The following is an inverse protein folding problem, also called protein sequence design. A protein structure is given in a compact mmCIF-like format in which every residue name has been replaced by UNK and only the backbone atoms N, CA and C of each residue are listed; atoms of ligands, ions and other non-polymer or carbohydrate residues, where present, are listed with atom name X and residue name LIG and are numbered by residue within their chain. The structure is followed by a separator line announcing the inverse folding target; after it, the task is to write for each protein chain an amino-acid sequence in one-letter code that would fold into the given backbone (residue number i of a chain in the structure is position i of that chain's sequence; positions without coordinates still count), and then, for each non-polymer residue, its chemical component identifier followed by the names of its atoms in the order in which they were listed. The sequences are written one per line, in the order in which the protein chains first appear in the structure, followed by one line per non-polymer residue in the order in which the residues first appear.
data_IF_617145927574
#
_entry.id   IF_617145927574
#
_cell.length_a   1.000
_cell.length_b   1.000
_cell.length_c   1.000
_cell.angle_alpha   90.00
_cell.angle_beta   90.00
_cell.angle_gamma   90.00
#
_symmetry.space_group_name_H-M   'P 1'
#
loop_
_entity.id
_entity.type
_entity.pdbx_description
1 polymer ?
#
# COMPACT_ATOMS: atom_id res chain seq x y z
N UNK A 1 10.64 2.82 6.04
CA UNK A 1 10.76 1.75 7.24
C UNK A 1 9.38 1.41 7.73
N UNK A 2 9.50 -0.05 7.54
CA UNK A 2 8.78 -1.13 7.74
C UNK A 2 7.87 -1.30 8.78
N UNK A 3 7.14 -0.63 9.50
CA UNK A 3 6.69 -1.04 10.69
C UNK A 3 5.17 -2.13 10.60
N UNK A 4 5.42 -3.14 10.48
CA UNK A 4 4.56 -4.40 11.28
C UNK A 4 4.05 -4.03 12.39
N UNK A 5 2.67 -3.33 12.63
CA UNK A 5 1.93 -3.62 14.11
C UNK A 5 0.93 -4.32 13.96
N UNK A 6 0.84 -4.96 15.08
CA UNK A 6 -0.32 -6.10 15.51
C UNK A 6 -1.59 -5.19 15.94
N UNK A 7 -2.56 -5.37 15.80
CA UNK A 7 -4.08 -4.58 15.97
C UNK A 7 -3.89 -4.64 17.64
N UNK A 8 -4.33 -3.89 19.11
CA UNK A 8 -4.52 -4.27 19.73
C UNK A 8 -5.47 -4.15 20.07
N UNK A 9 -5.94 -5.45 21.02
CA UNK A 9 -7.61 -6.08 21.35
C UNK A 9 -7.99 -4.84 22.42
N UNK A 10 -9.09 -4.98 22.35
CA UNK A 10 -10.31 -4.10 23.48
C UNK A 10 -10.18 -3.01 23.93
N UNK A 11 -11.25 -2.68 24.55
CA UNK A 11 -12.24 -1.26 23.86
C UNK A 11 -12.38 -0.14 24.00
N UNK A 12 -12.14 0.98 23.13
CA UNK A 12 -12.37 2.44 23.53
C UNK A 12 -11.79 3.62 22.57
N UNK A 13 -12.37 3.51 21.70
CA UNK A 13 -12.43 4.64 20.39
C UNK A 13 -12.71 4.91 19.44
N UNK A 14 -14.02 5.39 19.54
CA UNK A 14 -14.95 5.27 18.49
C UNK A 14 -14.31 6.47 17.70
N UNK A 15 -13.97 6.24 16.84
CA UNK A 15 -12.98 7.17 15.78
C UNK A 15 -14.03 6.24 14.43
N UNK A 16 -14.97 7.47 14.19
CA UNK A 16 -15.99 7.18 12.79
C UNK A 16 -15.10 7.93 11.90
N UNK A 17 -14.50 6.55 11.48
CA UNK A 17 -13.88 6.72 10.14
C UNK A 17 -14.88 6.30 9.08
N UNK A 18 -14.92 7.29 7.99
CA UNK A 18 -16.14 7.37 7.03
C UNK A 18 -15.02 6.60 5.74
N UNK A 19 -15.09 5.05 5.97
CA UNK A 19 -14.73 4.11 5.44
C UNK A 19 -15.29 4.14 3.89
N UNK A 20 -14.65 4.59 2.85
CA UNK A 20 -14.94 4.47 1.60
C UNK A 20 -14.62 3.03 1.18
N UNK A 21 -15.60 1.90 1.11
CA UNK A 21 -15.54 0.56 1.30
C UNK A 21 -14.95 -0.07 -0.16
N UNK A 22 -14.06 -0.76 -0.66
CA UNK A 22 -13.84 -2.13 -1.13
C UNK A 22 -14.28 -3.07 -0.85
N UNK A 23 -14.88 -3.59 -0.60
CA UNK A 23 -15.58 -4.63 0.57
C UNK A 23 -14.49 -5.91 0.26
N UNK A 24 -14.02 -6.82 1.41
CA UNK A 24 -13.31 -7.71 1.46
C UNK A 24 -13.23 -7.52 3.21
N UNK A 25 -13.04 -8.68 4.00
CA UNK A 25 -12.69 -9.10 5.19
C UNK A 25 -11.33 -8.36 5.21
N UNK A 26 -10.79 -7.69 6.12
CA UNK A 26 -9.42 -7.24 6.50
C UNK A 26 -8.73 -8.47 7.10
N UNK A 27 -7.94 -9.40 6.67
CA UNK A 27 -6.70 -10.01 7.81
C UNK A 27 -6.49 -9.54 9.08
N UNK A 28 -5.97 -10.00 9.69
CA UNK A 28 -5.27 -10.02 11.28
C UNK A 28 -3.91 -8.90 11.12
N UNK A 29 -3.28 -9.36 10.14
CA UNK A 29 -2.06 -8.67 10.07
C UNK A 29 -1.87 -7.78 8.07
N UNK A 30 -1.69 -6.78 8.67
CA UNK A 30 -1.92 -6.16 7.02
C UNK A 30 -0.12 -5.49 7.32
N UNK A 31 0.26 -4.61 5.91
CA UNK A 31 0.96 -3.75 6.15
C UNK A 31 0.05 -2.46 5.97
N UNK A 32 1.37 -1.14 6.34
CA UNK A 32 0.30 0.56 6.72
C UNK A 32 1.49 1.14 5.66
N UNK A 33 0.72 1.44 4.80
CA UNK A 33 2.08 2.81 3.56
C UNK A 33 1.08 3.86 4.41
N UNK A 34 1.82 4.50 5.41
CA UNK A 34 1.74 6.49 5.36
C UNK A 34 2.21 7.30 4.46
N UNK A 35 1.13 7.55 3.62
CA UNK A 35 1.36 8.67 2.39
C UNK A 35 1.65 10.00 3.63
N UNK A 36 2.98 10.78 3.02
CA UNK A 36 3.59 11.85 3.04
C UNK A 36 2.23 12.94 3.70
N UNK A 37 2.03 13.69 4.63
CA UNK A 37 1.08 14.52 5.20
C UNK A 37 1.78 15.86 4.72
N UNK A 38 2.62 15.83 3.72
CA UNK A 38 3.38 16.83 3.59
C UNK A 38 3.68 18.04 4.21
N UNK A 39 5.14 18.30 4.24
CA UNK A 39 5.70 20.13 4.76
C UNK A 39 6.05 20.66 3.79
N UNK A 40 5.59 20.72 2.00
CA UNK A 40 5.55 21.19 0.82
C UNK A 40 5.28 22.52 0.45
N UNK A 41 5.41 23.13 -0.34
CA UNK A 41 4.66 24.43 -0.73
C UNK A 41 2.96 23.69 -1.18
N UNK A 42 2.14 24.56 -1.13
CA UNK A 42 1.01 24.65 -1.54
C UNK A 42 0.48 23.49 -2.80
N UNK A 43 1.51 23.73 -4.25
CA UNK A 43 1.68 23.16 -5.27
C UNK A 43 2.27 21.84 -4.75
N UNK A 44 3.39 21.48 -4.35
CA UNK A 44 3.62 20.44 -4.04
C UNK A 44 3.05 19.24 -3.26
N UNK A 45 2.07 19.85 -2.59
CA UNK A 45 0.73 19.19 -1.73
C UNK A 45 -0.54 19.06 -2.44
N UNK A 46 -0.83 19.62 -3.15
CA UNK A 46 -2.03 19.55 -4.71
C UNK A 46 -1.18 18.12 -5.24
N UNK A 47 0.42 18.26 -5.50
CA UNK A 47 0.47 17.34 -6.82
C UNK A 47 0.68 15.56 -6.01
N UNK A 48 0.60 15.86 -4.69
CA UNK A 48 1.72 14.61 -3.88
C UNK A 48 -0.12 14.24 -4.06
N UNK A 49 -1.18 15.13 -3.91
CA UNK A 49 -2.42 14.78 -3.72
C UNK A 49 -2.95 13.89 -4.76
N UNK A 50 -2.60 14.16 -5.82
CA UNK A 50 -3.03 14.14 -7.22
C UNK A 50 -2.51 12.51 -7.52
N UNK A 51 -1.20 12.43 -7.11
CA UNK A 51 -0.82 10.98 -6.92
C UNK A 51 -0.45 9.79 -6.15
N UNK A 52 -1.27 10.43 -4.84
CA UNK A 52 -1.86 9.35 -3.64
C UNK A 52 -3.32 8.97 -4.38
N UNK A 53 -4.10 10.07 -4.85
CA UNK A 53 -5.24 9.45 -5.11
C UNK A 53 -5.07 8.52 -6.94
N UNK A 54 -4.64 8.93 -7.51
CA UNK A 54 -3.95 8.33 -8.68
C UNK A 54 -3.79 6.36 -7.92
N UNK A 55 -2.85 6.63 -7.32
CA UNK A 55 -2.79 5.73 -6.59
C UNK A 55 -3.71 4.46 -6.05
N UNK A 56 -4.24 4.96 -5.04
CA UNK A 56 -5.66 4.81 -4.61
C UNK A 56 -6.34 3.58 -5.53
N UNK A 57 -6.96 5.02 -6.68
CA UNK A 57 -7.51 4.61 -7.51
C UNK A 57 -7.37 3.60 -8.55
N UNK A 58 -5.90 2.99 -8.64
CA UNK A 58 -5.51 1.99 -9.32
C UNK A 58 -5.49 0.81 -8.70
N UNK A 59 -5.01 0.88 -6.97
CA UNK A 59 -5.39 -0.07 -6.05
C UNK A 59 -6.32 -0.54 -5.69
N UNK A 60 -7.27 0.38 -5.74
CA UNK A 60 -9.07 -0.45 -5.34
C UNK A 60 -9.36 -0.81 -6.71
N UNK A 61 -9.30 -1.18 -8.04
CA UNK A 61 -9.48 -1.16 -9.24
C UNK A 61 -9.01 -2.78 -9.39
N UNK A 62 -7.66 -2.79 -8.90
CA UNK A 62 -7.03 -4.57 -8.86
C UNK A 62 -7.51 -5.34 -8.03
N UNK A 63 -8.19 -5.93 -8.10
CA UNK A 63 -8.16 -7.55 -7.28
C UNK A 63 -7.52 -8.44 -8.18
N UNK A 64 -6.37 -8.76 -8.80
CA UNK A 64 -5.96 -9.68 -8.94
C UNK A 64 -4.52 -10.54 -8.08
N UNK A 65 -3.84 -12.02 -7.83
CA UNK A 65 -3.36 -12.32 -7.65
C UNK A 65 -1.76 -12.27 -7.51
N UNK A 66 -1.74 -11.50 -8.51
CA UNK A 66 -0.01 -10.77 -8.58
C UNK A 66 0.43 -9.21 -8.29
N UNK A 67 -0.88 -9.06 -7.82
CA UNK A 67 -0.45 -7.25 -7.30
C UNK A 67 -0.56 -7.37 -5.98
N UNK A 68 -0.15 -6.45 -5.04
CA UNK A 68 -0.66 -6.70 -3.89
C UNK A 68 -1.87 -5.43 -3.55
N UNK A 69 -2.69 -6.61 -2.93
CA UNK A 69 -4.27 -5.97 -2.41
C UNK A 69 -3.79 -4.88 -1.69
N UNK A 70 -4.71 -3.63 -1.56
CA UNK A 70 -5.31 -3.28 -0.31
C UNK A 70 -6.66 -3.21 -0.46
N UNK A 71 -7.07 -3.08 0.68
CA UNK A 71 -8.17 -3.11 1.69
C UNK A 71 -9.00 -2.11 2.23
N UNK A 72 -8.05 -1.00 2.34
CA UNK A 72 -8.70 0.05 2.31
C UNK A 72 -8.23 1.43 2.72
N UNK A 73 -8.61 2.50 2.58
CA UNK A 73 -8.11 3.58 2.84
C UNK A 73 -8.42 4.55 4.41
N UNK A 74 -7.31 5.04 5.36
CA UNK A 74 -7.49 5.61 6.25
C UNK A 74 -7.04 6.85 6.34
N UNK A 75 -8.11 7.30 7.47
CA UNK A 75 -6.99 9.17 7.82
C UNK A 75 -6.52 9.22 9.31
N UNK A 76 -5.39 9.57 9.64
CA UNK A 76 -4.85 9.53 10.70
C UNK A 76 -5.47 10.59 11.41
N UNK A 77 -6.39 10.55 12.85
CA UNK A 77 -6.83 11.90 13.05
C UNK A 77 -6.37 11.58 14.59
N UNK A 78 -5.15 12.55 14.58
CA UNK A 78 -3.84 12.57 15.99
C UNK A 78 -3.27 13.85 15.82
N UNK A 79 -4.23 15.06 16.44
CA UNK A 79 -3.50 16.31 17.21
C UNK A 79 -2.30 16.44 18.06
N UNK A 80 -2.12 15.02 18.46
CA UNK A 80 -0.86 15.03 19.25
C UNK A 80 0.32 15.34 18.62
N UNK A 81 -0.30 14.40 17.35
CA UNK A 81 0.97 14.43 16.23
C UNK A 81 1.07 15.00 15.48
N UNK A 82 1.10 16.20 14.91
CA UNK A 82 1.06 16.96 13.91
C UNK A 82 1.99 16.59 12.67
N UNK A 83 2.92 15.60 12.57
CA UNK A 83 3.42 14.98 11.61
C UNK A 83 2.51 13.90 10.44
N UNK A 84 1.77 13.28 11.64
CA UNK A 84 1.20 12.30 11.32
C UNK A 84 -0.52 12.45 11.32
N UNK A 85 -0.96 13.13 12.13
CA UNK A 85 -2.22 14.10 11.75
C UNK A 85 -2.99 14.36 10.35
N UNK A 86 -3.57 14.03 9.89
CA UNK A 86 -4.34 13.85 8.23
C UNK A 86 -3.90 13.19 7.52
N UNK A 87 -3.04 12.33 7.82
CA UNK A 87 -2.32 11.30 7.10
C UNK A 87 -2.87 10.39 6.35
N UNK A 88 -2.89 10.25 5.35
CA UNK A 88 -3.64 9.10 4.53
C UNK A 88 -2.80 7.76 4.59
N UNK A 89 -3.47 6.79 4.94
CA UNK A 89 -3.09 5.48 5.32
C UNK A 89 -3.71 4.75 4.17
N UNK A 90 -2.47 3.76 3.53
CA UNK A 90 -2.94 2.79 2.57
C UNK A 90 -3.46 1.60 3.74
N UNK A 91 -4.31 0.44 3.56
CA UNK A 91 -3.95 -1.00 4.22
C UNK A 91 -3.87 -1.72 3.47
N UNK A 92 -2.90 -2.44 3.24
CA UNK A 92 -2.36 -3.18 2.08
C UNK A 92 -2.28 -4.62 2.41
N UNK A 93 -2.32 -5.57 1.58
CA UNK A 93 -1.84 -6.67 1.89
C UNK A 93 -0.53 -6.91 2.22
N UNK A 94 -0.14 -7.66 3.35
CA UNK A 94 1.22 -7.91 4.03
C UNK A 94 1.81 -9.00 2.63
N UNK A 95 3.19 -8.52 2.26
CA UNK A 95 4.30 -9.59 2.19
C UNK A 95 5.02 -9.92 2.94
N UNK A 96 5.63 -11.25 2.46
CA UNK A 96 6.73 -11.82 3.24
C UNK A 96 7.98 -11.51 3.39
N UNK A 97 8.34 -10.67 2.14
CA UNK A 97 9.23 -9.96 2.01
C UNK A 97 9.68 -9.18 0.55
N UNK A 98 10.39 -8.64 0.47
CA UNK A 98 11.06 -8.14 -1.55
C UNK A 98 11.74 -9.00 -1.57
N UNK A 99 12.04 -9.12 -3.31
CA UNK A 99 12.25 -10.12 -3.87
C UNK A 99 13.80 -9.55 -3.50
N UNK A 100 14.38 -8.21 -3.14
CA UNK A 100 15.53 -7.47 -3.12
C UNK A 100 16.34 -8.36 -1.84
N UNK A 101 15.60 -8.73 -0.69
CA UNK A 101 16.21 -9.39 0.56
C UNK A 101 15.76 -10.86 0.14
N UNK A 102 15.09 -11.13 -0.61
CA UNK A 102 15.48 -12.83 -0.83
C UNK A 102 16.61 -13.19 -1.89
N UNK A 103 17.10 -12.37 -3.38
CA UNK A 103 18.03 -12.38 -3.71
C UNK A 103 19.56 -11.82 -3.04
N UNK A 104 19.44 -11.01 -1.95
CA UNK A 104 20.33 -11.17 -0.97
C UNK A 104 20.95 -12.11 -0.32
N UNK A 105 20.03 -12.67 -0.10
CA UNK A 105 20.00 -14.35 1.12
C UNK A 105 20.37 -14.86 -0.06
N UNK A 106 19.54 -15.40 -0.78
CA UNK A 106 20.10 -16.69 -2.03
C UNK A 106 20.09 -15.92 -3.29
N UNK A 107 21.13 -15.76 -3.94
CA UNK A 107 21.33 -15.01 -5.43
C UNK A 107 20.95 -15.53 -6.47
N UNK A 108 20.10 -16.87 -6.26
CA UNK A 108 19.63 -17.91 -7.63
C UNK A 108 18.91 -18.37 -7.12
N UNK A 109 18.04 -18.14 -6.45
CA UNK A 109 16.79 -19.28 -5.83
C UNK A 109 16.14 -19.91 -7.09
N UNK A 110 15.91 -21.27 -6.28
CA UNK A 110 15.87 -22.47 -7.18
C UNK A 110 14.24 -21.85 -8.32
N UNK A 111 13.75 -20.74 -7.13
CA UNK A 111 12.17 -20.36 -8.08
C UNK A 111 12.23 -19.19 -8.92
N UNK A 112 13.39 -18.88 -9.72
CA UNK A 112 13.97 -17.71 -10.51
C UNK A 112 13.16 -17.25 -11.50
N UNK A 113 12.48 -18.61 -12.31
CA UNK A 113 12.06 -18.75 -13.67
C UNK A 113 10.39 -18.31 -13.07
N UNK A 114 10.25 -18.94 -12.27
CA UNK A 114 8.58 -18.61 -11.83
C UNK A 114 8.24 -17.03 -11.29
N UNK A 115 8.98 -16.73 -10.19
CA UNK A 115 9.23 -15.24 -10.12
C UNK A 115 9.15 -14.36 -11.11
N UNK A 116 9.76 -14.56 -12.14
CA UNK A 116 10.18 -13.79 -13.28
C UNK A 116 8.67 -13.83 -14.13
N UNK A 117 8.14 -15.15 -14.18
CA UNK A 117 7.19 -15.00 -14.88
C UNK A 117 5.50 -14.68 -14.47
N UNK A 118 6.35 -14.28 -12.79
CA UNK A 118 4.59 -13.82 -12.07
C UNK A 118 4.73 -11.92 -11.57
N UNK A 119 6.60 -11.70 -12.54
CA UNK A 119 7.00 -10.46 -12.45
C UNK A 119 5.56 -9.87 -13.49
N UNK A 120 5.92 -10.45 -14.67
CA UNK A 120 5.07 -10.00 -15.99
C UNK A 120 3.81 -10.52 -16.18
N UNK A 121 3.72 -11.66 -15.41
CA UNK A 121 1.94 -11.38 -14.93
C UNK A 121 1.24 -10.37 -14.35
N UNK A 122 2.22 -9.46 -13.15
CA UNK A 122 1.74 -8.64 -12.64
C UNK A 122 1.91 -7.22 -13.41
N UNK A 123 2.91 -6.82 -14.35
CA UNK A 123 3.11 -6.23 -15.14
C UNK A 123 1.93 -5.69 -16.28
N UNK A 124 1.51 -7.13 -17.38
CA UNK A 124 0.85 -7.41 -17.96
C UNK A 124 -0.54 -6.53 -17.56
N UNK A 125 -1.04 -7.10 -15.98
CA UNK A 125 -2.14 -6.85 -15.14
C UNK A 125 -2.34 -5.33 -15.34
N UNK A 126 -1.16 -4.87 -14.82
CA UNK A 126 -1.01 -3.27 -14.67
C UNK A 126 -1.56 -2.46 -16.73
N UNK A 127 -0.77 -2.99 -17.42
CA UNK A 127 -0.70 -2.41 -18.77
C UNK A 127 -1.92 -2.62 -19.49
N UNK A 128 -2.94 -3.85 -19.03
CA UNK A 128 -4.18 -3.74 -19.34
C UNK A 128 -5.05 -3.22 -19.00
N UNK A 129 -4.97 -2.36 -17.35
CA UNK A 129 -5.25 -1.48 -16.93
C UNK A 129 -4.81 -0.01 -17.20
N UNK A 130 -4.14 0.20 -18.27
CA UNK A 130 -3.92 1.69 -18.73
C UNK A 130 -2.47 2.07 -17.86
N UNK A 131 -2.11 1.11 -17.06
CA UNK A 131 -1.24 1.53 -16.47
C UNK A 131 0.42 1.28 -16.44
N UNK A 132 1.42 1.81 -16.47
CA UNK A 132 2.36 1.84 -16.40
C UNK A 132 3.50 2.09 -15.26
N UNK A 133 3.99 0.78 -14.36
CA UNK A 133 4.84 1.28 -13.14
C UNK A 133 5.74 2.35 -12.77
N UNK A 134 6.37 2.87 -13.50
CA UNK A 134 7.47 3.43 -13.69
C UNK A 134 8.13 3.30 -12.32
N UNK A 135 9.03 2.33 -11.69
CA UNK A 135 9.65 2.13 -11.02
C UNK A 135 9.71 0.98 -10.70
N UNK A 136 10.02 0.24 -11.48
CA UNK A 136 10.00 -1.31 -11.41
C UNK A 136 11.52 -1.59 -10.92
N UNK A 137 12.10 -2.55 -9.96
CA UNK A 137 13.20 -2.64 -9.00
C UNK A 137 13.06 -3.77 -8.89
#
# INVERSE_FOLDING_TARGET
GDGATRRPGGPGADGTGRGGGAGGEVPDTVALKFLPTGTGTPRQLAHLRDLVEREVELLRRLRQPRLIRMYETLTVDDPAHPRLDGATVLVLERAEGSLSALLAATPRPPAGPALLTQVCEGLQQLHRAGWVHGDLK
#
